data_IF_881500013878
#
_entry.id   IF_881500013878
#
_cell.length_a   1.000
_cell.length_b   1.000
_cell.length_c   1.000
_cell.angle_alpha   90.00
_cell.angle_beta   90.00
_cell.angle_gamma   90.00
#
_symmetry.space_group_name_H-M   'P 1'
#
loop_
_entity.id
_entity.type
_entity.pdbx_description
1 polymer ?
#
# COMPACT_ATOMS: atom_id res chain seq x y z
N UNK A 1 -0.61 23.67 -67.89
CA UNK A 1 0.43 23.01 -67.19
C UNK A 1 0.09 23.03 -65.38
N UNK A 2 -1.21 24.10 -65.06
CA UNK A 2 -1.65 24.56 -64.02
C UNK A 2 -2.45 23.82 -63.23
N UNK A 3 -3.46 22.63 -64.13
CA UNK A 3 -4.27 22.26 -63.07
C UNK A 3 -3.64 20.88 -62.73
N UNK A 4 -2.68 20.21 -62.87
CA UNK A 4 -2.05 19.23 -62.04
C UNK A 4 -1.27 19.73 -60.37
N UNK A 5 -1.12 20.98 -60.30
CA UNK A 5 -0.26 21.19 -59.22
C UNK A 5 -1.68 21.66 -58.01
N UNK A 6 -3.10 21.90 -58.66
CA UNK A 6 -3.98 21.65 -57.46
C UNK A 6 -5.04 20.64 -56.98
N UNK A 7 -4.59 19.38 -57.99
CA UNK A 7 -5.24 17.95 -57.30
C UNK A 7 -4.30 17.38 -56.34
N UNK A 8 -3.16 17.78 -56.27
CA UNK A 8 -1.57 17.16 -55.55
C UNK A 8 -1.65 18.33 -54.14
N UNK A 9 -2.10 19.54 -53.81
CA UNK A 9 -2.26 20.29 -53.14
C UNK A 9 -3.60 19.29 -52.00
N UNK A 10 -4.69 19.51 -52.70
CA UNK A 10 -5.59 18.77 -52.49
C UNK A 10 -5.64 17.15 -51.41
N UNK A 11 -5.32 16.54 -52.25
CA UNK A 11 -4.23 15.32 -51.80
C UNK A 11 -3.89 15.32 -50.34
N UNK A 12 -2.42 16.07 -50.87
CA UNK A 12 -1.79 16.25 -48.94
C UNK A 12 -2.26 16.89 -47.78
N UNK A 13 -3.53 17.70 -48.33
CA UNK A 13 -3.92 18.35 -47.35
C UNK A 13 -4.87 16.88 -46.80
N UNK A 14 -5.62 16.10 -47.81
CA UNK A 14 -6.30 14.97 -47.08
C UNK A 14 -5.90 14.08 -46.16
N UNK A 15 -4.65 14.00 -46.45
CA UNK A 15 -3.73 13.08 -46.42
C UNK A 15 -3.11 13.57 -44.42
N UNK A 16 -2.94 14.38 -44.26
CA UNK A 16 -2.61 15.55 -43.17
C UNK A 16 -3.39 15.22 -41.90
N UNK A 17 -4.83 15.94 -42.62
CA UNK A 17 -6.21 15.67 -42.08
C UNK A 17 -6.48 13.94 -41.50
N UNK A 18 -6.06 13.11 -42.49
CA UNK A 18 -6.14 11.78 -41.95
C UNK A 18 -5.34 11.30 -40.65
N UNK A 19 -4.09 11.86 -40.89
CA UNK A 19 -2.50 11.51 -40.16
C UNK A 19 -2.78 12.45 -38.45
N UNK A 20 -3.55 13.83 -38.70
CA UNK A 20 -3.66 14.10 -37.59
C UNK A 20 -5.15 13.90 -36.85
N UNK A 21 -6.13 13.10 -37.52
CA UNK A 21 -7.41 12.40 -37.02
C UNK A 21 -6.34 11.14 -36.25
N UNK A 22 -5.65 9.98 -36.97
CA UNK A 22 -4.95 9.14 -36.44
C UNK A 22 -4.31 9.79 -35.04
N UNK A 23 -3.49 11.06 -35.05
CA UNK A 23 -2.86 11.29 -33.94
C UNK A 23 -3.98 11.88 -32.35
N UNK A 24 -5.17 12.15 -32.96
CA UNK A 24 -6.29 12.12 -31.85
C UNK A 24 -6.65 11.23 -31.55
N UNK A 25 -6.29 10.18 -32.16
CA UNK A 25 -6.95 8.60 -31.27
C UNK A 25 -5.72 8.20 -30.35
N UNK A 26 -5.32 9.36 -29.60
CA UNK A 26 -3.90 8.60 -28.65
C UNK A 26 -5.09 8.16 -27.35
N UNK A 27 -4.97 7.13 -27.44
CA UNK A 27 -5.41 5.85 -26.70
C UNK A 27 -5.71 6.24 -24.55
N UNK A 28 -7.09 6.92 -25.10
CA UNK A 28 -7.10 6.67 -23.27
C UNK A 28 -6.91 5.33 -22.73
N UNK A 29 -5.93 5.22 -22.31
CA UNK A 29 -5.98 3.76 -22.04
C UNK A 29 -6.15 3.54 -20.85
N UNK A 30 -7.51 3.20 -20.61
CA UNK A 30 -8.27 2.86 -19.16
C UNK A 30 -7.28 1.95 -18.53
N UNK A 31 -6.93 2.39 -17.31
CA UNK A 31 -5.90 2.39 -16.53
C UNK A 31 -6.35 1.36 -15.15
N UNK A 32 -6.78 0.39 -15.32
CA UNK A 32 -7.64 -0.30 -14.55
C UNK A 32 -7.51 -1.24 -13.53
N UNK A 33 -6.93 -0.62 -12.34
CA UNK A 33 -6.55 -1.45 -11.42
C UNK A 33 -6.82 -2.17 -10.32
N UNK A 34 -6.52 -3.39 -9.33
CA UNK A 34 -7.33 -4.16 -9.03
C UNK A 34 -8.37 -3.42 -7.83
N UNK A 35 -9.46 -3.17 -7.66
CA UNK A 35 -9.99 -3.06 -6.14
C UNK A 35 -10.83 -3.92 -5.70
N UNK A 36 -11.18 -3.86 -4.26
CA UNK A 36 -11.52 -4.59 -3.47
C UNK A 36 -12.74 -3.81 -3.00
N UNK A 37 -13.98 -4.32 -3.41
CA UNK A 37 -15.30 -3.70 -3.22
C UNK A 37 -16.70 -4.58 -1.78
N UNK A 38 -16.24 -4.01 -1.05
CA UNK A 38 -17.15 -4.26 0.39
C UNK A 38 -18.38 -4.11 0.49
N UNK A 39 -19.03 -5.31 0.61
CA UNK A 39 -20.55 -5.28 0.63
C UNK A 39 -21.16 -5.93 1.92
N UNK A 40 -20.23 -5.87 3.04
CA UNK A 40 -20.77 -6.33 4.13
C UNK A 40 -20.37 -7.73 4.98
N UNK A 41 -21.70 -8.05 5.76
CA UNK A 41 -22.13 -9.74 6.01
C UNK A 41 -23.22 -10.18 4.93
N UNK A 42 -22.42 -11.14 5.24
CA UNK A 42 -23.48 -12.39 3.86
C UNK A 42 -24.81 -11.56 4.62
N UNK A 43 -26.10 -11.49 3.79
CA UNK A 43 -26.91 -11.61 3.52
C UNK A 43 -27.86 -12.64 4.29
N UNK A 44 -29.14 -13.15 5.15
CA UNK A 44 -29.74 -14.44 5.72
C UNK A 44 -31.02 -14.44 4.48
N UNK A 45 -31.07 -15.45 3.81
CA UNK A 45 -31.81 -15.95 3.37
C UNK A 45 -31.61 -17.39 2.24
N UNK A 46 -32.03 -17.05 0.96
CA UNK A 46 -31.90 -17.75 -0.26
C UNK A 46 -31.03 -16.50 -1.37
N UNK A 47 -29.32 -16.62 -1.03
CA UNK A 47 -28.70 -15.72 -1.57
C UNK A 47 -27.50 -16.48 -2.38
N UNK A 48 -27.20 -16.25 -3.68
CA UNK A 48 -25.80 -16.40 -4.21
C UNK A 48 -24.73 -15.31 -4.12
N UNK A 49 -24.23 -15.13 -3.39
CA UNK A 49 -22.79 -13.95 -3.98
C UNK A 49 -22.58 -13.61 -5.27
N UNK A 50 -22.28 -14.82 -5.55
CA UNK A 50 -20.92 -14.39 -7.22
C UNK A 50 -22.14 -14.33 -8.23
N UNK A 51 -23.54 -14.96 -8.26
CA UNK A 51 -24.14 -14.32 -9.01
C UNK A 51 -24.22 -12.79 -8.46
N UNK A 52 -24.58 -12.42 -7.47
CA UNK A 52 -24.96 -10.52 -7.13
C UNK A 52 -23.84 -9.92 -7.64
N UNK A 53 -22.27 -10.49 -7.39
CA UNK A 53 -21.02 -10.09 -8.09
C UNK A 53 -21.18 -9.21 -9.42
N UNK A 54 -21.67 -10.61 -9.78
CA UNK A 54 -21.56 -10.48 -11.61
C UNK A 54 -22.35 -9.59 -12.20
N UNK A 55 -23.48 -8.98 -11.18
CA UNK A 55 -24.78 -8.71 -11.53
C UNK A 55 -24.55 -6.93 -11.37
N UNK A 56 -24.04 -6.60 -10.34
CA UNK A 56 -23.31 -5.19 -10.08
C UNK A 56 -22.66 -5.04 -10.63
N UNK A 57 -21.61 -6.00 -10.83
CA UNK A 57 -20.25 -5.41 -11.92
C UNK A 57 -21.01 -5.17 -13.47
N UNK A 58 -21.29 -6.08 -14.42
CA UNK A 58 -22.28 -5.83 -15.40
C UNK A 58 -23.06 -4.38 -15.44
N UNK A 59 -23.88 -4.12 -13.89
CA UNK A 59 -24.62 -2.50 -14.24
C UNK A 59 -23.41 -1.36 -13.94
N UNK A 60 -22.09 -1.56 -13.84
CA UNK A 60 -20.70 -0.86 -13.51
C UNK A 60 -20.45 -0.87 -14.91
N UNK A 61 -19.71 -2.17 -15.42
CA UNK A 61 -19.28 -2.02 -16.31
C UNK A 61 -19.86 -2.05 -17.97
N UNK A 62 -20.31 -1.19 -18.09
CA UNK A 62 -21.20 -0.15 -19.56
C UNK A 62 -21.03 -1.48 -20.82
N UNK A 63 -21.70 -2.01 -20.79
CA UNK A 63 -22.17 -2.68 -22.30
C UNK A 63 -20.50 -3.76 -22.51
N UNK A 64 -19.80 -4.65 -21.26
CA UNK A 64 -18.52 -5.06 -21.43
C UNK A 64 -18.77 -6.14 -20.58
N UNK A 65 -18.63 -6.86 -21.25
CA UNK A 65 -19.38 -8.23 -20.09
C UNK A 65 -18.37 -8.73 -18.75
N UNK A 66 -18.98 -9.39 -17.76
CA UNK A 66 -18.30 -9.04 -16.46
C UNK A 66 -16.74 -10.12 -16.66
N UNK A 67 -17.19 -11.01 -17.29
CA UNK A 67 -16.17 -11.83 -17.56
C UNK A 67 -14.73 -11.22 -18.09
N UNK A 68 -13.61 -11.47 -17.01
CA UNK A 68 -12.99 -10.29 -17.30
C UNK A 68 -12.08 -9.34 -16.47
N UNK A 69 -13.22 -8.74 -15.96
CA UNK A 69 -13.16 -7.50 -15.09
C UNK A 69 -13.47 -8.45 -13.68
N UNK A 70 -14.24 -9.08 -13.24
CA UNK A 70 -14.34 -9.70 -11.60
C UNK A 70 -12.89 -10.85 -11.52
N UNK A 71 -12.52 -9.90 -10.04
CA UNK A 71 -10.75 -10.61 -9.98
C UNK A 71 -11.22 -12.10 -8.84
N UNK A 72 -12.16 -11.94 -8.43
CA UNK A 72 -12.45 -12.86 -7.39
C UNK A 72 -14.06 -12.56 -6.83
N UNK A 73 -14.65 -13.56 -6.23
CA UNK A 73 -15.88 -13.34 -5.64
C UNK A 73 -15.47 -14.12 -4.61
N UNK A 74 -15.74 -13.53 -3.36
CA UNK A 74 -15.91 -13.65 -1.83
C UNK A 74 -16.86 -14.11 -1.42
N UNK A 75 -17.31 -15.40 -1.09
CA UNK A 75 -18.35 -16.07 -0.80
C UNK A 75 -19.02 -16.40 0.14
N UNK A 76 -17.97 -16.51 1.38
CA UNK A 76 -18.00 -17.52 2.52
C UNK A 76 -18.70 -16.89 4.02
N UNK A 77 -17.53 -15.81 4.17
CA UNK A 77 -17.18 -15.34 5.69
C UNK A 77 -17.44 -13.29 5.66
N UNK A 78 -17.78 -12.87 4.29
CA UNK A 78 -18.77 -11.56 4.35
C UNK A 78 -18.87 -11.66 2.56
N UNK A 79 -19.23 -10.35 2.45
CA UNK A 79 -19.99 -9.94 1.00
C UNK A 79 -19.05 -9.30 0.00
N UNK A 80 -18.28 -9.53 -0.45
CA UNK A 80 -17.21 -8.44 -1.37
C UNK A 80 -16.82 -9.36 -2.48
N UNK A 81 -16.22 -8.48 -3.45
CA UNK A 81 -15.36 -8.96 -4.62
C UNK A 81 -13.90 -8.19 -5.29
N UNK A 82 -13.17 -8.81 -5.46
CA UNK A 82 -12.76 -8.13 -6.51
C UNK A 82 -12.47 -7.77 -8.35
N UNK A 83 -12.21 -7.05 -8.23
CA UNK A 83 -12.87 -6.35 -9.32
C UNK A 83 -11.21 -5.60 -9.92
N UNK A 84 -10.97 -5.16 -11.44
CA UNK A 84 -10.61 -4.65 -12.70
C UNK A 84 -11.34 -3.06 -12.47
N UNK A 85 -10.87 -2.38 -11.71
CA UNK A 85 -12.13 -1.17 -12.26
C UNK A 85 -11.23 0.38 -12.44
N UNK A 86 -11.94 1.24 -13.00
CA UNK A 86 -10.83 2.52 -13.58
C UNK A 86 -11.53 3.20 -12.56
N UNK A 87 -11.05 4.64 -12.63
CA UNK A 87 -11.08 5.53 -11.27
C UNK A 87 -12.74 5.69 -11.25
N UNK A 88 -13.38 5.96 -12.60
CA UNK A 88 -14.78 6.48 -12.74
C UNK A 88 -15.76 4.93 -12.31
N UNK A 89 -15.33 3.71 -12.56
CA UNK A 89 -15.62 2.72 -12.10
C UNK A 89 -15.99 2.38 -10.46
N UNK A 90 -14.81 2.80 -9.93
CA UNK A 90 -14.71 3.25 -8.37
C UNK A 90 -15.43 3.86 -7.69
N UNK A 91 -15.80 5.21 -8.28
CA UNK A 91 -16.67 6.63 -7.82
C UNK A 91 -17.99 5.50 -7.99
N UNK A 92 -18.46 5.26 -9.28
CA UNK A 92 -19.91 4.14 -9.17
C UNK A 92 -20.47 3.75 -8.29
N UNK A 93 -19.16 2.30 -8.56
CA UNK A 93 -19.80 1.30 -7.34
C UNK A 93 -19.86 1.95 -6.16
N UNK A 94 -19.03 2.68 -5.53
CA UNK A 94 -18.63 3.66 -4.03
C UNK A 94 -20.28 4.09 -4.27
N UNK A 95 -21.13 4.55 -4.55
CA UNK A 95 -22.38 5.45 -4.77
C UNK A 95 -23.06 4.26 -4.00
N UNK A 96 -23.06 2.79 -4.57
CA UNK A 96 -24.22 1.59 -4.10
C UNK A 96 -24.44 1.54 -2.85
N UNK A 97 -25.92 1.56 -2.75
CA UNK A 97 -26.19 2.19 -1.09
C UNK A 97 -25.52 0.44 -0.71
N UNK A 98 -25.18 -0.87 -1.21
CA UNK A 98 -24.91 -2.07 -0.54
C UNK A 98 -23.29 -2.09 -0.83
N UNK A 99 -22.68 -1.47 -1.12
CA UNK A 99 -21.53 -0.80 -0.56
C UNK A 99 -20.85 -0.12 0.03
N UNK A 100 -20.51 -0.99 1.38
CA UNK A 100 -19.50 -0.27 2.34
C UNK A 100 -18.27 0.49 1.92
N UNK A 101 -17.54 -0.27 1.30
CA UNK A 101 -16.00 0.44 1.23
C UNK A 101 -15.55 0.15 -0.65
N UNK A 102 -14.79 0.73 -0.77
CA UNK A 102 -13.76 0.45 -1.96
C UNK A 102 -12.38 0.88 -1.79
N UNK A 103 -11.75 -0.20 -2.34
CA UNK A 103 -10.09 -0.26 -1.69
C UNK A 103 -9.05 -0.86 -2.51
N UNK A 104 -7.86 0.07 -2.87
CA UNK A 104 -7.26 -0.47 -3.66
C UNK A 104 -6.61 -1.59 -2.94
N UNK A 105 -6.18 -2.76 -3.78
CA UNK A 105 -5.43 -3.90 -3.47
C UNK A 105 -4.28 -3.59 -3.65
N UNK A 106 -3.00 -3.84 -2.42
CA UNK A 106 -2.15 -3.38 -1.98
C UNK A 106 -0.66 -4.98 -1.96
N UNK A 107 0.18 -4.68 -2.20
CA UNK A 107 0.99 -5.78 -1.74
C UNK A 107 2.19 -5.11 -0.78
N UNK A 108 2.54 -6.06 -0.19
CA UNK A 108 3.92 -5.80 0.99
C UNK A 108 4.80 -6.69 0.64
N UNK A 109 6.35 -6.77 1.28
CA UNK A 109 7.32 -7.58 1.15
C UNK A 109 7.39 -7.23 3.53
N UNK A 110 7.82 -8.88 4.01
CA UNK A 110 8.03 -8.92 4.98
C UNK A 110 9.26 -9.05 4.79
N UNK A 111 10.13 -8.62 6.38
CA UNK A 111 11.52 -8.82 7.05
C UNK A 111 11.82 -9.55 8.12
N UNK A 112 11.95 -10.91 8.02
CA UNK A 112 11.71 -11.44 9.54
C UNK A 112 13.35 -11.81 10.07
N UNK A 113 14.81 -10.78 9.14
CA UNK A 113 16.02 -10.86 9.70
C UNK A 113 16.44 -10.68 10.88
N UNK A 114 15.92 -10.78 11.99
CA UNK A 114 16.19 -10.01 13.00
C UNK A 114 15.40 -10.61 14.15
N UNK A 115 13.95 -11.04 13.84
CA UNK A 115 13.41 -11.61 15.34
C UNK A 115 13.72 -12.93 15.79
N UNK A 116 13.94 -13.76 14.97
CA UNK A 116 14.69 -15.18 15.63
C UNK A 116 15.69 -14.64 16.65
N UNK A 117 16.78 -13.67 16.19
CA UNK A 117 18.40 -13.76 17.25
C UNK A 117 17.44 -13.25 18.35
N UNK A 118 16.77 -12.11 18.37
CA UNK A 118 16.73 -11.62 19.32
C UNK A 118 15.56 -11.91 20.68
N UNK A 119 14.76 -13.37 19.63
CA UNK A 119 13.87 -14.03 21.21
C UNK A 119 14.59 -15.45 21.45
N UNK A 120 16.08 -15.45 20.97
CA UNK A 120 17.11 -15.93 21.59
C UNK A 120 17.12 -17.47 20.92
N UNK A 121 16.52 -17.46 19.71
CA UNK A 121 16.22 -18.63 18.52
C UNK A 121 17.29 -18.71 17.94
N UNK A 122 18.27 -19.02 17.53
CA UNK A 122 19.42 -18.49 16.23
C UNK A 122 18.98 -19.96 15.12
N UNK A 123 19.97 -19.69 13.79
CA UNK A 123 19.74 -20.99 13.05
C UNK A 123 20.10 -22.12 13.69
N UNK A 124 21.61 -22.48 14.76
CA UNK A 124 21.36 -23.42 15.31
C UNK A 124 20.98 -24.27 16.33
N UNK A 125 19.64 -24.23 16.40
CA UNK A 125 19.24 -24.69 17.70
C UNK A 125 18.91 -25.59 17.33
N UNK A 126 18.46 -26.68 18.44
CA UNK A 126 18.03 -28.34 18.49
C UNK A 126 16.68 -28.03 18.48
N UNK A 127 16.78 -29.17 16.54
CA UNK A 127 15.63 -29.50 16.11
C UNK A 127 15.16 -31.00 16.33
N UNK A 128 14.29 -31.42 15.71
CA UNK A 128 13.66 -32.40 15.33
C UNK A 128 12.83 -32.47 14.24
N UNK A 129 13.65 -32.73 13.19
CA UNK A 129 13.12 -32.70 12.21
C UNK A 129 12.25 -33.83 11.71
N UNK A 130 12.11 -35.44 11.80
CA UNK A 130 11.32 -36.11 11.80
C UNK A 130 10.19 -35.87 12.37
N UNK A 131 9.88 -35.27 13.71
CA UNK A 131 8.35 -34.34 14.14
C UNK A 131 7.99 -33.34 13.27
N UNK A 132 9.16 -32.34 13.15
CA UNK A 132 8.85 -31.17 12.29
C UNK A 132 8.10 -31.24 11.24
N UNK A 133 8.77 -31.97 9.65
CA UNK A 133 8.62 -32.47 8.97
C UNK A 133 7.20 -32.97 8.73
N UNK A 134 6.59 -33.19 9.60
CA UNK A 134 5.15 -33.81 9.95
C UNK A 134 4.24 -33.08 10.66
N UNK A 135 4.50 -31.66 11.34
CA UNK A 135 3.41 -30.47 11.62
C UNK A 135 2.95 -30.23 10.37
N UNK A 136 1.58 -29.62 10.58
CA UNK A 136 1.18 -28.59 9.31
C UNK A 136 0.33 -27.58 10.45
N UNK A 137 0.77 -26.60 9.88
CA UNK A 137 0.81 -25.53 10.10
C UNK A 137 -0.15 -24.97 9.13
N UNK A 138 -1.58 -24.53 9.87
CA UNK A 138 -2.97 -23.95 8.95
C UNK A 138 -2.33 -22.09 8.79
N UNK A 139 -1.91 -21.69 8.07
CA UNK A 139 -1.74 -20.13 8.42
C UNK A 139 -2.55 -19.80 7.51
N UNK A 140 -3.64 -18.76 8.10
CA UNK A 140 -4.58 -18.60 8.05
C UNK A 140 -5.01 -17.00 7.53
N UNK A 141 -4.59 -16.21 6.71
CA UNK A 141 -3.85 -15.25 5.95
C UNK A 141 -5.07 -14.77 4.46
N UNK A 142 -4.71 -13.64 3.93
CA UNK A 142 -5.23 -13.23 2.73
C UNK A 142 -4.52 -13.93 1.45
N UNK A 143 -3.79 -14.66 1.58
CA UNK A 143 -2.96 -15.62 0.52
C UNK A 143 -1.90 -16.43 1.29
N UNK A 144 -1.05 -17.13 -0.20
CA UNK A 144 0.18 -17.11 -0.10
C UNK A 144 0.82 -17.03 -1.54
N UNK A 145 2.35 -16.60 -1.71
CA UNK A 145 2.63 -16.20 -3.31
C UNK A 145 3.78 -17.44 -3.00
N UNK A 146 3.31 -18.59 -3.74
CA UNK A 146 3.90 -20.29 -3.82
C UNK A 146 5.24 -20.34 -4.85
N UNK A 147 5.37 -19.00 -5.26
CA UNK A 147 7.08 -19.25 -6.31
C UNK A 147 7.77 -18.22 -5.07
N UNK A 148 7.35 -17.90 -3.87
CA UNK A 148 8.89 -17.35 -3.25
C UNK A 148 9.24 -18.65 -2.98
N UNK A 149 10.75 -17.94 -2.47
CA UNK A 149 12.07 -19.21 -2.47
C UNK A 149 11.29 -19.80 -0.89
N UNK A 150 10.98 -18.57 0.49
CA UNK A 150 10.60 -18.77 1.42
C UNK A 150 9.89 -20.27 1.47
N UNK A 151 9.19 -20.75 0.27
CA UNK A 151 8.31 -22.43 0.24
C UNK A 151 8.66 -23.19 -0.64
N UNK A 152 9.84 -23.24 -0.83
CA UNK A 152 10.80 -24.22 -1.88
C UNK A 152 10.59 -25.51 -0.74
N UNK A 153 10.25 -26.67 -1.49
CA UNK A 153 9.94 -28.03 -1.19
C UNK A 153 11.32 -28.65 -1.44
N UNK A 154 12.21 -28.09 -1.89
CA UNK A 154 13.90 -28.63 -2.33
C UNK A 154 14.04 -29.16 -0.71
N UNK A 155 14.06 -31.05 -0.38
CA UNK A 155 14.32 -31.51 0.46
C UNK A 155 13.38 -32.20 1.35
N UNK A 156 12.16 -31.74 0.63
CA UNK A 156 11.41 -32.40 1.20
C UNK A 156 10.43 -33.40 1.08
N UNK A 157 10.20 -34.82 1.86
CA UNK A 157 9.11 -35.89 1.70
C UNK A 157 7.85 -35.42 0.90
N UNK A 158 7.55 -36.67 1.04
CA UNK A 158 5.48 -36.31 0.39
C UNK A 158 4.92 -36.29 1.61
N UNK A 159 3.61 -35.31 1.53
CA UNK A 159 2.81 -34.33 2.51
C UNK A 159 2.78 -35.93 3.29
N UNK A 160 2.62 -35.75 4.15
CA UNK A 160 2.08 -36.51 5.46
C UNK A 160 1.05 -37.49 5.83
N UNK A 161 0.64 -38.55 5.24
CA UNK A 161 -0.35 -39.23 5.26
C UNK A 161 -1.88 -38.93 6.15
N UNK A 162 -1.61 -38.16 7.34
CA UNK A 162 -3.05 -37.60 7.79
C UNK A 162 -3.37 -36.93 7.54
N UNK A 163 -2.46 -36.00 6.34
CA UNK A 163 -3.04 -34.94 5.26
C UNK A 163 -4.43 -35.26 4.47
N UNK A 164 -5.50 -34.33 4.46
CA UNK A 164 -6.44 -34.38 3.71
C UNK A 164 -7.17 -32.95 3.36
N UNK A 165 -6.56 -31.99 3.60
CA UNK A 165 -6.32 -30.85 2.82
C UNK A 165 -6.92 -30.89 1.20
N UNK A 166 -7.58 -30.74 0.28
CA UNK A 166 -7.30 -30.00 -0.65
C UNK A 166 -6.13 -29.04 -1.66
N UNK A 167 -5.31 -28.84 -2.55
CA UNK A 167 -5.30 -27.93 -3.58
C UNK A 167 -6.55 -26.98 -4.56
N UNK A 168 -7.12 -26.04 -3.62
CA UNK A 168 -7.82 -25.48 -4.38
C UNK A 168 -7.42 -24.20 -4.82
N UNK A 169 -6.35 -24.21 -5.46
CA UNK A 169 -5.77 -23.29 -6.02
C UNK A 169 -6.55 -22.96 -7.69
N UNK A 170 -6.67 -21.13 -7.93
CA UNK A 170 -6.68 -20.71 -9.47
C UNK A 170 -5.94 -21.27 -10.32
N UNK A 171 -6.29 -21.82 -11.80
CA UNK A 171 -5.28 -21.62 -13.07
C UNK A 171 -4.01 -21.45 -12.77
N UNK A 172 -3.35 -20.71 -12.14
CA UNK A 172 -2.18 -19.93 -11.80
C UNK A 172 -1.90 -20.82 -10.06
N UNK A 173 -2.32 -21.25 -9.89
CA UNK A 173 -1.38 -21.88 -8.19
C UNK A 173 -1.24 -23.06 -8.52
N UNK A 174 0.05 -23.95 -7.71
CA UNK A 174 0.50 -25.09 -7.73
C UNK A 174 0.68 -25.32 -6.23
N UNK A 175 0.15 -26.23 -5.69
CA UNK A 175 0.71 -27.01 -4.56
C UNK A 175 2.09 -27.44 -5.05
N UNK A 176 3.15 -27.55 -3.78
CA UNK A 176 4.28 -28.13 -3.75
C UNK A 176 4.46 -29.01 -2.24
N UNK A 177 5.21 -29.41 -2.28
CA UNK A 177 5.11 -30.64 -0.90
C UNK A 177 5.48 -29.70 0.48
N UNK A 178 5.51 -28.41 0.70
CA UNK A 178 5.73 -27.49 1.48
C UNK A 178 4.39 -26.92 1.75
N UNK A 179 3.69 -26.61 0.97
CA UNK A 179 2.20 -25.83 0.12
C UNK A 179 1.31 -26.76 0.28
N UNK A 180 0.20 -27.63 1.38
CA UNK A 180 -0.76 -28.26 1.28
C UNK A 180 -1.85 -27.86 0.90
N UNK A 181 -2.11 -26.43 2.01
CA UNK A 181 -3.57 -26.24 1.50
C UNK A 181 -3.80 -25.00 2.23
N UNK A 182 -5.04 -23.92 1.88
CA UNK A 182 -5.03 -22.60 2.28
C UNK A 182 -6.48 -22.70 3.21
N UNK A 183 -6.56 -21.41 3.89
CA UNK A 183 -7.67 -20.68 4.74
C UNK A 183 -7.39 -19.77 5.10
N UNK A 184 -8.78 -18.82 6.12
CA UNK A 184 -8.37 -17.97 6.73
C UNK A 184 -9.57 -17.50 7.71
N UNK A 185 -9.29 -16.98 8.79
CA UNK A 185 -8.04 -15.62 9.48
C UNK A 185 -7.50 -16.32 10.51
N UNK A 186 -6.25 -15.25 10.93
CA UNK A 186 -5.77 -15.63 12.27
C UNK A 186 -5.70 -14.27 13.02
N UNK A 187 -5.26 -14.11 14.16
CA UNK A 187 -4.95 -13.49 15.48
C UNK A 187 -3.60 -13.06 15.53
N UNK A 188 -2.50 -11.88 16.43
CA UNK A 188 -1.35 -12.11 16.80
C UNK A 188 -1.29 -10.14 17.27
N UNK A 189 -0.43 -10.83 18.38
CA UNK A 189 -0.21 -9.30 19.38
C UNK A 189 1.14 -8.67 18.63
N UNK A 190 1.13 -7.58 18.24
CA UNK A 190 2.36 -6.91 17.72
C UNK A 190 3.24 -5.94 18.99
N UNK A 191 4.24 -6.60 18.98
CA UNK A 191 5.76 -5.96 20.03
C UNK A 191 6.94 -5.58 19.16
N UNK A 192 7.73 -4.49 18.94
CA UNK A 192 8.34 -4.21 19.05
C UNK A 192 9.83 -5.11 19.50
N UNK A 193 10.30 -5.55 18.28
CA UNK A 193 12.22 -5.56 18.62
C UNK A 193 13.16 -5.09 19.05
N UNK A 194 14.21 -5.06 19.71
CA UNK A 194 15.40 -4.11 19.45
C UNK A 194 15.42 -3.90 18.42
N UNK A 195 15.35 -4.16 16.78
CA UNK A 195 15.46 -3.52 15.51
C UNK A 195 14.46 -2.01 16.02
N UNK A 196 15.30 -0.81 15.72
CA UNK A 196 14.42 0.00 15.08
C UNK A 196 14.79 0.43 13.64
N UNK A 197 13.82 0.59 12.38
CA UNK A 197 14.46 1.12 11.01
C UNK A 197 14.20 3.02 11.76
N UNK A 198 15.32 3.81 11.23
CA UNK A 198 15.27 5.43 11.27
C UNK A 198 15.97 5.67 10.13
N UNK A 199 14.93 6.85 9.56
CA UNK A 199 15.75 7.83 8.12
C UNK A 199 15.95 9.27 8.95
N UNK A 200 16.97 10.09 8.49
CA UNK A 200 17.50 11.41 8.24
C UNK A 200 16.98 12.14 7.79
N UNK A 201 17.04 13.51 8.50
CA UNK A 201 16.16 14.44 7.52
C UNK A 201 17.51 15.37 8.17
N UNK A 202 18.38 16.03 6.75
CA UNK A 202 19.15 16.89 7.05
C UNK A 202 18.90 18.16 6.30
N UNK A 203 18.73 19.50 7.21
CA UNK A 203 18.46 20.72 6.62
C UNK A 203 19.21 22.03 5.78
N UNK A 204 19.17 22.28 5.53
CA UNK A 204 19.91 23.27 4.43
C UNK A 204 21.72 24.18 6.01
N UNK A 205 20.72 24.23 6.52
CA UNK A 205 21.50 24.81 7.63
C UNK A 205 22.56 23.92 8.62
N UNK A 206 22.83 22.70 7.80
CA UNK A 206 23.09 21.52 8.43
C UNK A 206 22.70 20.61 10.29
N UNK A 207 21.32 21.28 10.19
CA UNK A 207 20.56 20.46 11.32
C UNK A 207 20.01 18.97 10.88
N UNK A 208 19.95 18.37 11.68
CA UNK A 208 19.70 17.00 11.79
C UNK A 208 18.47 16.06 12.63
N UNK A 209 17.44 15.81 11.72
CA UNK A 209 16.57 15.22 12.45
C UNK A 209 16.51 13.76 12.39
N UNK A 210 15.63 12.84 13.64
CA UNK A 210 15.47 11.25 13.00
C UNK A 210 14.12 10.82 12.88
N UNK A 211 14.00 10.60 11.85
CA UNK A 211 12.20 10.24 11.58
C UNK A 211 12.51 8.76 11.16
N UNK A 212 11.19 8.56 11.50
CA UNK A 212 10.73 6.74 11.94
C UNK A 212 10.06 6.19 10.03
N UNK A 213 10.45 6.10 8.85
CA UNK A 213 10.45 5.16 7.32
C UNK A 213 11.16 4.69 7.37
N UNK A 214 10.79 3.62 6.25
CA UNK A 214 11.44 2.13 5.90
C UNK A 214 11.22 3.14 4.11
N UNK A 215 12.36 4.27 4.04
CA UNK A 215 13.28 4.93 3.12
C UNK A 215 14.20 3.83 2.68
N UNK A 216 13.41 3.50 1.26
CA UNK A 216 14.99 2.86 0.38
C UNK A 216 15.72 3.63 -0.39
N UNK A 217 15.38 4.86 -0.52
CA UNK A 217 15.92 5.89 -1.75
C UNK A 217 16.66 6.42 -0.73
N UNK A 218 17.56 7.23 -1.87
CA UNK A 218 18.57 8.16 -1.44
C UNK A 218 18.79 9.28 -2.32
N UNK A 219 18.66 10.21 -1.95
CA UNK A 219 18.90 11.81 -2.98
C UNK A 219 20.57 12.30 -2.68
N UNK A 220 21.64 11.28 -2.54
CA UNK A 220 22.76 11.08 -2.75
C UNK A 220 23.34 12.37 -1.86
N UNK A 221 22.76 13.23 -1.04
CA UNK A 221 23.29 14.12 -0.05
C UNK A 221 22.66 15.36 -1.15
N UNK A 222 21.86 15.45 -2.12
CA UNK A 222 21.45 16.90 -2.97
C UNK A 222 20.38 17.00 -1.81
N UNK A 223 20.65 18.54 -1.70
CA UNK A 223 19.51 19.38 -0.65
C UNK A 223 19.00 19.81 -1.57
N UNK A 224 17.73 19.59 -1.47
CA UNK A 224 16.57 19.95 -2.40
C UNK A 224 15.34 20.70 -1.79
N UNK A 225 15.19 21.81 -2.68
CA UNK A 225 14.13 23.32 -1.93
C UNK A 225 13.28 22.43 -1.07
N UNK A 226 12.66 22.86 -0.27
CA UNK A 226 11.03 22.24 0.48
C UNK A 226 10.19 23.35 0.34
N UNK A 227 9.31 23.10 0.53
CA UNK A 227 7.69 23.49 -0.07
C UNK A 227 6.92 23.29 1.39
N UNK A 228 6.26 24.03 2.06
CA UNK A 228 5.21 23.70 3.32
C UNK A 228 3.77 23.42 2.57
N UNK A 229 2.92 21.99 2.55
CA UNK A 229 1.75 21.58 2.53
C UNK A 229 0.80 23.48 2.06
N UNK A 230 0.26 24.20 2.92
CA UNK A 230 -0.31 25.63 2.42
C UNK A 230 0.23 25.97 1.11
N UNK A 231 1.24 26.04 0.63
CA UNK A 231 1.74 26.65 -0.51
C UNK A 231 1.73 25.40 -1.70
N UNK A 232 1.04 24.26 -1.59
CA UNK A 232 1.44 22.93 -2.57
C UNK A 232 -0.41 23.46 -3.69
N UNK A 233 -1.16 24.26 -2.55
CA UNK A 233 -2.31 24.33 -3.89
C UNK A 233 -2.66 25.79 -3.82
N UNK A 234 -4.27 26.15 -4.68
CA UNK A 234 -4.86 27.08 -4.52
C UNK A 234 -6.24 26.88 -4.59
N UNK A 235 -6.18 25.25 -4.51
CA UNK A 235 -7.94 25.20 -4.86
C UNK A 235 -8.58 24.22 -4.20
N UNK A 236 -8.05 23.78 -2.71
CA UNK A 236 -8.68 22.82 -1.79
C UNK A 236 -8.22 24.35 -0.45
N UNK A 237 -9.29 23.70 0.51
CA UNK A 237 -9.30 24.34 2.17
C UNK A 237 -7.69 24.26 2.45
N UNK A 238 -7.53 25.46 3.74
CA UNK A 238 -6.38 25.47 4.37
C UNK A 238 -6.01 24.36 4.84
N UNK A 239 -7.13 23.72 5.72
CA UNK A 239 -7.00 22.48 6.36
C UNK A 239 -6.85 21.44 5.61
N UNK A 240 -6.91 21.06 4.22
CA UNK A 240 -6.66 20.01 3.47
C UNK A 240 -5.37 20.31 2.37
N UNK A 241 -4.68 21.79 2.89
CA UNK A 241 -3.34 21.86 2.13
C UNK A 241 -2.23 21.92 2.89
N UNK A 242 -2.26 21.75 4.26
CA UNK A 242 -1.29 21.87 4.95
C UNK A 242 -1.19 20.30 5.69
N UNK A 243 -2.12 19.55 5.63
CA UNK A 243 -2.13 17.80 5.18
C UNK A 243 -2.14 17.41 4.94
N UNK A 244 -1.61 18.29 3.53
CA UNK A 244 -1.50 17.27 2.20
C UNK A 244 -2.32 16.53 1.41
N UNK A 245 -3.43 16.64 1.34
CA UNK A 245 -4.64 15.70 1.02
C UNK A 245 -4.92 15.33 0.18
N UNK A 246 -5.20 14.12 -0.45
CA UNK A 246 -5.61 13.62 -1.84
C UNK A 246 -6.25 14.08 -2.69
N UNK A 247 -5.59 14.50 -3.77
CA UNK A 247 -6.14 15.40 -4.86
C UNK A 247 -5.69 16.79 -4.40
N UNK A 248 -4.85 17.19 -3.61
CA UNK A 248 -5.04 18.73 -3.25
C UNK A 248 -3.24 19.17 -3.04
N UNK A 249 -2.33 18.55 -4.18
CA UNK A 249 -1.07 18.92 -4.72
C UNK A 249 -0.93 19.28 -5.63
N UNK A 250 -0.49 20.74 -6.14
CA UNK A 250 -0.68 20.79 -7.76
C UNK A 250 0.60 20.61 -8.47
N UNK A 251 0.70 19.71 -9.08
CA UNK A 251 2.57 19.05 -9.42
C UNK A 251 3.09 20.45 -9.51
N UNK A 252 2.67 21.46 -10.28
CA UNK A 252 3.35 22.47 -11.40
C UNK A 252 3.89 23.33 -9.80
N UNK A 253 3.56 23.42 -8.63
CA UNK A 253 3.91 23.72 -7.47
C UNK A 253 4.78 23.15 -6.85
N UNK A 254 4.91 21.77 -6.56
CA UNK A 254 5.33 20.59 -5.80
C UNK A 254 6.56 20.02 -6.92
N UNK A 255 6.91 19.98 -7.96
CA UNK A 255 7.33 19.11 -8.99
C UNK A 255 8.95 19.43 -8.68
N UNK A 256 9.88 18.65 -8.24
CA UNK A 256 10.97 19.14 -8.04
C UNK A 256 11.35 19.33 -6.50
N UNK A 257 10.52 19.41 -5.44
CA UNK A 257 10.43 19.85 -3.93
C UNK A 257 10.64 18.49 -3.07
N UNK A 258 10.93 18.92 -1.76
CA UNK A 258 10.33 18.04 -0.91
C UNK A 258 9.49 18.94 -0.29
N UNK A 259 8.05 18.08 -0.44
CA UNK A 259 6.91 19.17 0.34
C UNK A 259 6.69 19.02 2.45
N UNK A 260 6.68 19.53 3.11
CA UNK A 260 6.05 19.33 4.02
C UNK A 260 5.04 19.56 4.85
N UNK A 261 4.23 18.44 5.64
CA UNK A 261 2.88 17.70 5.88
C UNK A 261 2.49 17.55 7.18
N UNK A 262 1.57 17.97 8.10
CA UNK A 262 1.14 17.90 8.61
C UNK A 262 0.30 16.48 9.26
N UNK A 263 0.77 15.82 8.47
CA UNK A 263 -0.08 14.68 9.00
C UNK A 263 0.47 13.56 8.69
N UNK A 264 0.71 12.23 9.42
CA UNK A 264 1.32 10.82 8.73
C UNK A 264 0.51 9.76 8.68
N UNK A 265 0.16 10.14 6.56
CA UNK A 265 -0.63 8.81 6.29
C UNK A 265 0.50 8.50 5.00
N UNK A 266 0.25 7.30 5.05
CA UNK A 266 0.55 6.73 3.46
C UNK A 266 0.54 7.49 2.26
N UNK A 267 -1.23 7.55 2.45
CA UNK A 267 -1.86 8.35 1.28
C UNK A 267 -1.50 9.92 1.35
N UNK A 268 -0.69 10.61 2.23
CA UNK A 268 -0.03 11.58 2.14
C UNK A 268 1.61 11.56 0.87
N UNK A 269 2.55 10.71 1.13
CA UNK A 269 3.39 10.20 0.53
C UNK A 269 3.23 9.70 -1.12
N UNK A 270 1.94 9.15 -0.81
CA UNK A 270 1.08 8.26 -2.17
C UNK A 270 1.01 9.77 -3.06
N UNK A 271 -0.12 10.22 -2.33
CA UNK A 271 0.10 12.25 -3.10
C UNK A 271 1.05 12.70 -3.42
N UNK A 272 1.93 12.64 -2.70
CA UNK A 272 3.32 13.54 -3.19
C UNK A 272 4.28 12.51 -4.19
N UNK A 273 4.03 11.55 -4.31
CA UNK A 273 4.74 10.71 -5.65
C UNK A 273 3.89 11.37 -6.77
N UNK A 274 2.30 10.98 -6.80
CA UNK A 274 1.32 11.34 -7.92
C UNK A 274 1.72 12.95 -8.46
N UNK A 275 2.23 13.38 -7.22
CA UNK A 275 2.45 15.43 -7.83
C UNK A 275 3.61 15.48 -8.08
N UNK A 276 4.34 14.71 -8.05
CA UNK A 276 6.11 14.36 -8.82
C UNK A 276 6.58 15.43 -8.08
N UNK A 277 5.88 15.11 -6.18
CA UNK A 277 7.68 16.01 -5.69
C UNK A 277 8.65 14.86 -5.80
N UNK A 278 9.58 15.70 -5.17
CA UNK A 278 11.42 14.58 -4.64
C UNK A 278 11.48 14.17 -3.33
N UNK A 279 10.66 14.35 -2.58
CA UNK A 279 10.26 13.40 -0.99
C UNK A 279 8.84 14.30 -0.32
N UNK A 280 8.87 13.97 0.88
CA UNK A 280 8.19 14.45 1.57
C UNK A 280 8.69 14.43 2.90
N UNK A 281 8.28 14.87 4.20
CA UNK A 281 8.84 15.17 5.28
C UNK A 281 7.28 14.89 5.81
N UNK A 282 6.90 14.81 6.84
CA UNK A 282 5.28 14.67 7.49
C UNK A 282 5.21 14.70 9.15
N UNK A 283 4.84 15.18 9.86
CA UNK A 283 4.37 15.16 11.29
C UNK A 283 4.26 13.58 11.55
N UNK A 284 4.36 13.43 12.28
CA UNK A 284 4.28 11.96 13.33
C UNK A 284 3.53 12.40 14.85
N UNK A 285 2.41 12.56 15.05
CA UNK A 285 1.56 13.07 15.71
C UNK A 285 0.79 11.64 16.86
N UNK A 286 1.04 10.34 16.08
CA UNK A 286 0.12 9.38 16.13
C UNK A 286 0.73 7.93 16.94
N UNK A 287 1.84 7.59 16.01
CA UNK A 287 2.89 6.29 16.13
C UNK A 287 4.11 6.45 15.67
N UNK A 288 4.87 6.98 16.84
CA UNK A 288 6.44 7.04 17.02
C UNK A 288 7.09 5.97 16.82
N UNK A 289 6.73 4.84 17.00
CA UNK A 289 7.58 3.33 17.26
C UNK A 289 7.39 2.47 15.93
N UNK A 290 6.26 2.87 15.34
CA UNK A 290 6.24 3.00 13.58
C UNK A 290 6.98 3.40 12.29
N UNK A 291 7.12 2.49 11.45
CA UNK A 291 7.96 3.12 10.28
C UNK A 291 7.10 2.68 8.97
N UNK A 292 6.44 3.13 7.91
CA UNK A 292 5.59 2.99 7.39
C UNK A 292 7.11 3.12 5.86
N UNK A 293 6.19 1.98 4.93
CA UNK A 293 7.10 2.16 3.86
C UNK A 293 6.68 2.65 2.99
N UNK A 294 7.24 3.77 2.77
CA UNK A 294 7.01 4.77 1.33
C UNK A 294 7.55 4.91 0.30
N UNK A 295 7.08 5.53 -1.18
CA UNK A 295 6.94 5.61 -2.04
C UNK A 295 8.22 6.43 -3.09
N UNK A 296 8.48 7.52 -2.15
CA UNK A 296 9.46 8.34 -2.32
C UNK A 296 10.56 8.72 -0.86
N UNK A 297 11.67 9.48 -1.10
CA UNK A 297 12.06 9.78 -0.45
C UNK A 297 11.36 10.44 0.81
N UNK A 298 11.00 9.81 2.03
CA UNK A 298 10.21 10.35 3.23
C UNK A 298 10.79 10.02 4.63
N UNK A 299 10.00 11.50 5.30
CA UNK A 299 10.94 11.22 6.69
C UNK A 299 9.32 11.56 7.59
N UNK A 300 9.56 10.47 8.43
CA UNK A 300 7.95 11.23 9.36
C UNK A 300 9.31 11.52 11.10
N UNK A 301 8.29 12.75 11.39
CA UNK A 301 9.30 13.48 12.61
C UNK A 301 8.40 13.42 13.33
N UNK A 302 8.87 13.22 14.47
CA UNK A 302 7.94 13.73 16.28
C UNK A 302 7.62 15.20 15.91
N UNK A 303 6.38 15.59 16.87
CA UNK A 303 6.02 16.92 16.52
C UNK A 303 7.21 17.79 17.26
N UNK A 304 7.97 18.06 18.28
CA UNK A 304 9.15 18.66 18.38
C UNK A 304 10.35 18.96 17.31
N UNK A 305 10.48 17.80 16.30
CA UNK A 305 11.86 18.05 15.45
C UNK A 305 10.75 18.26 14.21
N UNK A 306 9.48 18.33 14.16
CA UNK A 306 8.80 19.05 12.50
C UNK A 306 8.49 20.70 13.40
N UNK A 307 8.44 21.24 14.55
CA UNK A 307 8.27 22.46 15.09
C UNK A 307 9.84 22.93 14.38
N UNK A 308 10.85 22.84 14.92
CA UNK A 308 12.17 23.06 14.70
C UNK A 308 12.23 23.26 12.87
N UNK A 309 12.08 22.45 12.10
CA UNK A 309 11.66 22.12 10.44
C UNK A 309 10.73 23.51 10.25
N UNK A 310 9.84 23.43 10.88
CA UNK A 310 8.93 24.55 10.50
C UNK A 310 9.32 25.94 10.73
N UNK A 311 10.53 25.91 11.69
CA UNK A 311 11.56 27.09 12.22
C UNK A 311 12.18 27.54 11.06
N UNK A 312 13.01 26.56 11.08
CA UNK A 312 13.96 26.70 9.75
C UNK A 312 13.36 27.29 8.56
N UNK A 313 11.94 26.73 7.82
CA UNK A 313 11.55 27.20 7.05
C UNK A 313 11.05 28.78 7.08
N UNK A 314 10.76 29.24 7.85
CA UNK A 314 10.31 30.97 8.33
C UNK A 314 11.81 31.70 8.39
N UNK A 315 13.46 31.07 8.70
CA UNK A 315 14.43 31.71 9.10
C UNK A 315 15.13 31.87 7.90
N UNK A 316 14.45 31.25 6.59
CA UNK A 316 15.25 31.51 5.05
C UNK A 316 14.53 31.52 3.90
N UNK A 317 14.69 32.20 2.88
CA UNK A 317 13.95 32.86 2.02
C UNK A 317 14.27 31.12 0.96
N UNK A 318 15.29 30.47 0.89
CA UNK A 318 15.74 29.45 -0.14
C UNK A 318 15.74 28.15 1.32
N UNK A 319 14.99 27.48 1.46
CA UNK A 319 14.81 26.23 2.66
C UNK A 319 15.02 25.37 1.85
N UNK A 320 15.86 24.34 2.06
CA UNK A 320 16.63 22.98 1.69
C UNK A 320 16.43 21.99 2.53
N UNK A 321 16.42 20.31 2.14
CA UNK A 321 17.15 19.57 2.85
C UNK A 321 17.35 18.48 1.82
N UNK A 322 17.69 17.34 2.42
CA UNK A 322 17.71 16.01 1.84
C UNK A 322 17.51 14.96 3.11
N UNK A 323 17.00 13.64 2.99
CA UNK A 323 16.70 12.92 3.55
C UNK A 323 16.96 11.51 3.04
N UNK A 324 17.61 11.10 4.15
CA UNK A 324 18.83 10.06 3.96
C UNK A 324 17.97 8.75 4.03
N UNK A 325 18.77 7.80 3.42
CA UNK A 325 18.46 6.34 3.01
C UNK A 325 18.23 5.95 4.53
N UNK A 326 17.30 5.23 4.63
CA UNK A 326 17.09 4.25 6.19
C UNK A 326 18.36 3.50 6.33
N UNK A 327 18.31 3.88 8.05
CA UNK A 327 19.49 2.62 8.74
C UNK A 327 18.76 1.73 9.55
N UNK A 328 19.61 1.15 10.12
CA UNK A 328 19.38 0.43 11.64
C UNK A 328 19.98 0.91 12.55
N UNK A 329 19.26 1.13 14.15
CA UNK A 329 19.57 1.00 14.93
C UNK A 329 18.80 0.23 15.97
N UNK A 330 19.41 0.09 17.65
CA UNK A 330 19.70 -0.79 18.39
C UNK A 330 18.31 -0.33 19.40
N UNK A 331 17.27 -0.28 19.74
CA UNK A 331 16.49 0.28 21.08
C UNK A 331 16.65 -0.44 22.45
N UNK A 332 17.35 -0.38 23.57
CA UNK A 332 17.59 -1.11 24.92
C UNK A 332 16.59 -1.11 25.25
N UNK A 333 15.43 -0.72 24.89
CA UNK A 333 13.73 -0.74 26.12
C UNK A 333 12.86 -1.75 25.43
N UNK A 334 13.37 -3.09 24.40
CA UNK A 334 12.75 -3.76 24.17
C UNK A 334 13.16 -4.91 24.74
N UNK A 335 11.94 -5.69 24.84
CA UNK A 335 10.22 -5.81 23.84
C UNK A 335 9.41 -4.61 24.58
N UNK A 336 9.15 -3.63 24.17
CA UNK A 336 7.93 -3.43 24.14
C UNK A 336 6.51 -3.21 23.42
N UNK A 337 5.25 -3.54 23.84
CA UNK A 337 3.93 -3.18 23.37
C UNK A 337 3.76 -2.23 22.38
N UNK A 338 3.34 -2.70 21.46
CA UNK A 338 3.14 -1.28 19.90
C UNK A 338 2.27 -0.45 20.73
N UNK A 339 1.96 0.77 20.05
CA UNK A 339 1.13 2.03 20.25
C UNK A 339 -0.08 1.39 19.57
N UNK A 340 0.02 1.13 18.76
CA UNK A 340 -1.87 0.10 18.04
C UNK A 340 -2.10 -0.87 18.17
N UNK A 341 -1.40 -1.23 19.44
CA UNK A 341 -2.07 -2.66 19.47
C UNK A 341 -3.06 -2.65 20.72
N UNK A 342 -3.75 -3.41 19.76
CA UNK A 342 -4.65 -3.26 21.04
C UNK A 342 -5.12 -3.73 22.22
N UNK A 343 -5.53 -3.03 23.31
CA UNK A 343 -5.72 -3.17 24.70
C UNK A 343 -6.98 -3.52 25.42
N UNK A 344 -6.76 -4.88 26.71
CA UNK A 344 -8.04 -5.05 26.93
C UNK A 344 -8.55 -4.19 28.12
N UNK A 345 -9.72 -4.36 28.73
CA UNK A 345 -10.33 -6.03 28.91
C UNK A 345 -10.72 -6.46 27.94
N UNK A 346 -10.99 -7.37 28.40
CA UNK A 346 -12.00 -8.11 27.06
C UNK A 346 -13.63 -7.65 27.64
N UNK A 347 -14.19 -6.82 26.39
CA UNK A 347 -15.18 -6.38 26.86
C UNK A 347 -16.32 -7.73 27.01
N UNK A 348 -16.68 -8.45 26.24
CA UNK A 348 -17.43 -10.29 26.26
C UNK A 348 -17.13 -10.50 27.80
N UNK A 349 -16.29 -11.30 28.20
CA UNK A 349 -15.77 -11.69 29.38
C UNK A 349 -14.88 -10.89 30.40
N UNK A 350 -15.26 -9.99 31.08
CA UNK A 350 -14.01 -9.41 31.62
C UNK A 350 -12.72 -9.73 32.58
N UNK A 351 -13.62 -11.15 33.07
CA UNK A 351 -12.50 -11.86 34.31
C UNK A 351 -11.27 -13.04 33.32
N UNK A 352 -11.91 -12.71 31.78
CA UNK A 352 -10.43 -13.12 31.11
C UNK A 352 -10.01 -12.34 30.38
N UNK A 353 -8.76 -12.73 31.01
CA UNK A 353 -7.59 -11.26 30.95
C UNK A 353 -7.67 -11.75 29.08
N UNK A 354 -7.26 -10.40 28.21
CA UNK A 354 -7.24 -10.07 26.93
C UNK A 354 -6.57 -8.71 26.76
N UNK A 355 -6.06 -9.29 25.44
CA UNK A 355 -5.67 -8.11 24.83
C UNK A 355 -6.64 -7.99 23.45
N UNK A 356 -6.88 -6.36 23.29
CA UNK A 356 -8.94 -6.53 22.80
C UNK A 356 -8.75 -6.26 20.82
N UNK A 357 -9.70 -6.56 20.46
CA UNK A 357 -9.68 -6.57 18.80
C UNK A 357 -10.52 -5.49 18.15
N UNK A 358 -9.87 -4.80 17.36
CA UNK A 358 -10.57 -3.91 16.12
C UNK A 358 -11.08 -4.63 15.70
N UNK A 359 -12.53 -4.75 15.60
CA UNK A 359 -13.93 -5.44 14.73
C UNK A 359 -13.42 -3.99 13.10
#
# INVERSE_FOLDING_TARGET
MAGIFSSLSSYCILLVFIIVADLSLCTAQNDKQVYIVYMGSLPTGEYSPTSHHLSLLEEIVEGRSADGALVRSYNRSFNAFAARLSHAEVERISGLKEVVSVFPSRRSQLLTTRSWDFMGFPENVKRNPTVESNIIIGVIDTGIWPESESFSDKGFGPPPAKWKGTCAGGKNFTCNKYLSSLLLCFLLLLHHTDRRIIDKTVLGNGQTFVGSSVNSFALNGTKIPLIYGKAVTSNCTEDDAWSCWVNCMNSSLVKGKIVICDMTDTSVTDEAFRARALGSIMLNDTFEDVSNVVPLPASSLNPHDSDLVMSYLKSTKNPQATILKSEITEHNTAPVVASFSSRGPNNIAPEILKVWELL
#
